data_IF_257369947226
#
_entry.id   IF_257369947226
#
_cell.length_a   1.000
_cell.length_b   1.000
_cell.length_c   1.000
_cell.angle_alpha   90.00
_cell.angle_beta   90.00
_cell.angle_gamma   90.00
#
_symmetry.space_group_name_H-M   'P 1'
#
loop_
_entity.id
_entity.type
_entity.pdbx_description
1 polymer ?
#
# COMPACT_ATOMS: atom_id res chain seq x y z
N UNK A 1 12.77 2.83 -23.06
CA UNK A 1 11.75 3.83 -23.09
C UNK A 1 10.89 3.06 -21.98
N UNK A 2 10.09 1.83 -22.14
CA UNK A 2 9.52 0.95 -21.44
C UNK A 2 9.92 1.04 -19.93
N UNK A 3 11.21 0.75 -19.14
CA UNK A 3 11.84 0.89 -18.18
C UNK A 3 11.38 1.79 -17.04
N UNK A 4 11.40 3.70 -17.73
CA UNK A 4 11.02 4.91 -17.30
C UNK A 4 9.34 4.73 -16.84
N UNK A 5 8.26 3.94 -17.99
CA UNK A 5 6.78 4.06 -17.36
C UNK A 5 6.47 2.88 -16.47
N UNK A 6 7.63 1.78 -16.08
CA UNK A 6 7.70 0.70 -15.06
C UNK A 6 7.97 1.77 -13.29
N UNK A 7 8.99 2.51 -13.82
CA UNK A 7 9.61 3.18 -12.25
C UNK A 7 8.21 4.37 -11.99
N UNK A 8 7.77 4.80 -13.08
CA UNK A 8 6.61 5.94 -12.67
C UNK A 8 5.16 4.96 -11.85
N UNK A 9 4.93 3.76 -12.90
CA UNK A 9 3.73 3.04 -12.37
C UNK A 9 4.36 2.55 -11.26
N UNK A 10 5.55 2.17 -10.76
CA UNK A 10 5.87 2.07 -9.46
C UNK A 10 5.46 2.91 -8.30
N UNK A 11 6.15 4.51 -8.56
CA UNK A 11 5.85 5.07 -7.77
C UNK A 11 3.93 5.77 -7.49
N UNK A 12 3.44 5.70 -8.41
CA UNK A 12 1.94 5.65 -8.10
C UNK A 12 1.57 4.51 -7.32
N UNK A 13 1.67 3.63 -7.80
CA UNK A 13 1.02 1.84 -7.28
C UNK A 13 1.76 2.12 -5.37
N UNK A 14 2.85 2.74 -5.49
CA UNK A 14 3.18 2.34 -3.96
C UNK A 14 2.82 3.65 -3.32
N UNK A 15 2.79 4.85 -3.45
CA UNK A 15 1.55 5.56 -2.96
C UNK A 15 0.44 5.27 -3.01
N UNK A 16 -0.78 5.07 -3.67
CA UNK A 16 -1.73 4.58 -3.86
C UNK A 16 -2.14 2.98 -2.48
N UNK A 17 -0.91 2.19 -2.71
CA UNK A 17 -1.44 0.97 -1.68
C UNK A 17 -0.77 1.44 -0.72
N UNK A 18 0.49 2.07 -0.14
CA UNK A 18 0.46 2.57 1.17
C UNK A 18 -0.19 3.49 1.89
N UNK A 19 -0.41 4.48 1.20
CA UNK A 19 -1.16 5.80 1.55
C UNK A 19 -2.69 5.74 1.98
N UNK A 20 -3.31 5.44 0.94
CA UNK A 20 -4.24 5.22 0.62
C UNK A 20 -5.26 3.92 1.30
N UNK A 21 -4.78 2.83 0.84
CA UNK A 21 -5.17 1.31 0.43
C UNK A 21 -5.23 1.17 2.36
N UNK A 22 -3.70 1.32 2.42
CA UNK A 22 -3.12 0.35 3.71
C UNK A 22 -3.17 1.67 4.98
N UNK A 23 -3.15 2.87 4.87
CA UNK A 23 -3.14 4.07 5.92
C UNK A 23 -4.54 4.51 5.83
N UNK A 24 -5.21 4.96 5.16
CA UNK A 24 -6.23 6.07 5.14
C UNK A 24 -7.11 4.59 5.18
N UNK A 25 -7.17 3.33 4.09
CA UNK A 25 -8.42 2.32 3.97
C UNK A 25 -8.21 1.89 6.32
N UNK A 26 -6.66 1.98 6.60
CA UNK A 26 -7.03 0.96 7.91
C UNK A 26 -7.50 2.40 8.58
N UNK A 27 -7.30 3.42 8.97
CA UNK A 27 -8.23 4.21 9.66
C UNK A 27 -9.73 4.36 9.47
N UNK A 28 -9.95 4.02 8.28
CA UNK A 28 -11.30 3.93 7.99
C UNK A 28 -12.50 2.83 8.52
N UNK A 29 -11.27 1.28 8.29
CA UNK A 29 -11.95 0.79 8.82
C UNK A 29 -11.93 0.58 10.48
N UNK A 30 -11.27 1.20 11.28
CA UNK A 30 -11.36 1.09 12.64
C UNK A 30 -12.34 2.02 12.78
N UNK A 31 -12.76 3.59 12.14
CA UNK A 31 -13.42 4.15 12.71
C UNK A 31 -14.94 3.82 12.12
N UNK A 32 -15.44 2.75 11.06
CA UNK A 32 -16.36 2.13 10.90
C UNK A 32 -16.76 0.96 12.27
N UNK A 33 -15.47 0.64 12.59
CA UNK A 33 -15.88 -0.52 13.70
C UNK A 33 -16.53 0.40 14.88
N UNK A 34 -16.05 0.98 15.16
CA UNK A 34 -16.16 2.30 16.12
C UNK A 34 -17.90 2.03 16.39
N UNK A 35 -18.51 2.86 15.07
CA UNK A 35 -19.09 3.43 14.46
C UNK A 35 -20.56 1.76 14.70
N UNK A 36 -20.19 1.00 14.55
CA UNK A 36 -20.49 -0.60 14.09
C UNK A 36 -21.59 -0.57 15.47
N UNK A 37 -23.08 -1.26 15.35
CA UNK A 37 -23.74 -1.62 16.26
C UNK A 37 -23.25 -2.61 17.07
N UNK A 38 -22.41 -3.58 16.05
CA UNK A 38 -21.33 -4.87 16.76
C UNK A 38 -20.00 -5.05 16.67
N UNK A 39 -19.73 -4.56 17.63
CA UNK A 39 -17.81 -4.10 17.62
C UNK A 39 -17.48 -5.79 17.34
N UNK A 40 -16.23 -5.41 16.17
CA UNK A 40 -15.52 -7.30 16.28
C UNK A 40 -14.03 -6.17 16.46
N UNK A 41 -13.21 -7.02 17.67
CA UNK A 41 -12.11 -7.01 18.01
C UNK A 41 -11.08 -7.36 16.92
N UNK A 42 -11.75 -8.06 16.19
CA UNK A 42 -10.23 -9.06 14.82
C UNK A 42 -10.78 -7.91 13.86
N UNK A 43 -11.57 -7.12 13.11
CA UNK A 43 -11.76 -5.96 12.24
C UNK A 43 -11.26 -4.77 12.89
N UNK A 44 -10.80 -4.69 13.91
CA UNK A 44 -10.08 -3.36 14.51
C UNK A 44 -8.54 -3.69 14.67
N UNK A 45 -8.56 -5.15 14.92
CA UNK A 45 -7.19 -5.63 14.96
C UNK A 45 -6.49 -5.04 13.52
N UNK A 46 -7.33 -5.99 12.08
CA UNK A 46 -7.09 -6.01 11.10
C UNK A 46 -6.50 -4.13 10.73
N UNK A 47 -7.62 -3.60 11.11
CA UNK A 47 -7.90 -2.06 10.60
C UNK A 47 -6.06 -1.21 11.10
N UNK A 48 -6.17 -1.70 12.85
CA UNK A 48 -4.37 -1.02 13.16
C UNK A 48 -3.57 -1.60 12.50
N UNK A 49 -3.78 -2.84 11.88
CA UNK A 49 -2.66 -3.83 11.50
C UNK A 49 -2.29 -3.47 9.99
N UNK A 50 -3.23 -2.52 9.36
CA UNK A 50 -3.16 -1.63 7.71
C UNK A 50 -2.52 -0.45 8.10
N UNK A 51 -2.99 0.07 9.27
CA UNK A 51 -1.68 1.51 9.76
C UNK A 51 -0.35 1.22 9.76
N UNK A 52 -0.06 0.09 10.52
CA UNK A 52 1.06 -0.10 11.43
C UNK A 52 2.05 -0.91 10.35
N UNK A 53 1.71 -1.10 9.19
CA UNK A 53 2.12 -1.76 7.99
C UNK A 53 2.20 -0.92 6.81
N UNK A 54 1.44 0.02 6.56
CA UNK A 54 1.31 1.41 5.85
C UNK A 54 2.49 1.13 5.34
N UNK A 55 3.71 1.72 5.53
CA UNK A 55 4.49 1.79 5.08
C UNK A 55 5.64 0.77 4.65
N UNK A 56 5.50 -0.33 4.84
CA UNK A 56 5.93 -1.37 4.78
C UNK A 56 5.43 -2.15 3.20
N UNK A 57 3.83 -1.67 3.51
CA UNK A 57 2.74 -2.17 1.93
C UNK A 57 3.45 -1.05 1.00
N UNK A 58 3.48 0.06 1.00
CA UNK A 58 4.11 1.10 0.48
C UNK A 58 5.12 0.76 -0.22
N UNK A 59 6.01 0.43 0.58
CA UNK A 59 7.35 0.19 0.68
C UNK A 59 7.50 -1.62 -1.04
N UNK A 60 6.82 -2.52 -0.62
CA UNK A 60 6.74 -3.65 -1.15
C UNK A 60 6.06 -3.22 -2.59
N UNK A 61 4.71 -2.52 -2.48
CA UNK A 61 4.51 -2.41 -3.67
C UNK A 61 5.39 -1.14 -4.50
N UNK A 62 6.18 -0.73 -4.09
CA UNK A 62 7.19 0.37 -4.69
C UNK A 62 8.15 -0.90 -5.72
N UNK A 63 8.86 -1.80 -4.46
CA UNK A 63 9.52 -2.65 -4.73
C UNK A 63 9.53 -3.19 -6.06
N UNK A 64 8.22 -4.63 -6.27
CA UNK A 64 7.71 -5.21 -7.32
C UNK A 64 7.98 -4.38 -8.64
N UNK A 65 7.32 -3.30 -8.89
CA UNK A 65 7.33 -2.65 -9.99
C UNK A 65 9.24 -2.13 -10.30
N UNK A 66 9.48 -1.01 -9.57
CA UNK A 66 11.00 -0.22 -9.53
C UNK A 66 12.12 -1.02 -10.12
N UNK A 67 12.48 -2.43 -8.86
CA UNK A 67 13.34 -3.04 -9.30
C UNK A 67 13.59 -4.02 -10.69
N UNK A 68 12.26 -4.61 -11.04
CA UNK A 68 12.07 -5.11 -12.45
C UNK A 68 12.20 -4.19 -13.83
N UNK A 69 11.90 -2.81 -13.57
CA UNK A 69 11.79 -1.69 -14.11
C UNK A 69 13.14 -1.32 -13.96
N UNK A 70 14.27 -0.86 -13.08
CA UNK A 70 15.64 -0.83 -13.00
C UNK A 70 16.66 -1.77 -13.92
N UNK A 71 16.35 -3.24 -13.83
CA UNK A 71 16.80 -4.16 -14.84
C UNK A 71 16.78 -3.88 -15.89
N UNK A 72 15.82 -3.61 -16.53
CA UNK A 72 15.46 -3.38 -18.24
C UNK A 72 16.07 -2.27 -18.35
N UNK A 73 15.99 -1.13 -17.60
CA UNK A 73 16.81 0.00 -18.12
C UNK A 73 18.39 -0.33 -18.40
N UNK A 74 18.91 -1.05 -17.70
CA UNK A 74 20.88 -1.68 -17.41
C UNK A 74 20.48 -2.50 -18.45
N UNK A 75 19.87 -3.32 -18.85
CA UNK A 75 19.71 -4.48 -20.14
C UNK A 75 19.36 -3.64 -21.52
N UNK A 76 19.15 -2.51 -21.57
CA UNK A 76 18.89 -1.21 -23.15
C UNK A 76 19.80 -0.75 -23.24
#
# INVERSE_FOLDING_TARGET
MIGCVMILSAIVLGLWAGVWWAFIGGIVDVIEQVRAPEMSAIAIAIGVAKVVFAGFIGWLAFAVLAIPGKLLILSD
#
